data_IF_539858053950
#
_entry.id   IF_539858053950
#
_cell.length_a   1.000
_cell.length_b   1.000
_cell.length_c   1.000
_cell.angle_alpha   90.00
_cell.angle_beta   90.00
_cell.angle_gamma   90.00
#
_symmetry.space_group_name_H-M   'P 1'
#
loop_
_entity.id
_entity.type
_entity.pdbx_description
1 polymer ?
#
# COMPACT_ATOMS: atom_id res chain seq x y z
N UNK A 1 -7.17 0.99 27.13
CA UNK A 1 -8.35 0.86 27.62
C UNK A 1 -9.32 0.63 26.82
N UNK A 2 -10.74 -0.20 27.09
CA UNK A 2 -11.51 -0.65 26.45
C UNK A 2 -12.84 0.57 26.18
N UNK A 3 -12.73 0.67 25.11
CA UNK A 3 -14.09 1.47 24.39
C UNK A 3 -13.70 2.30 23.22
N UNK A 4 -15.20 2.93 22.64
CA UNK A 4 -15.05 3.54 21.60
C UNK A 4 -13.92 3.46 20.67
N UNK A 5 -13.42 3.75 19.73
CA UNK A 5 -12.50 3.94 18.60
C UNK A 5 -12.68 5.28 17.85
N UNK A 6 -11.91 5.81 17.48
CA UNK A 6 -11.97 7.10 16.62
C UNK A 6 -11.72 6.43 15.54
N UNK A 7 -12.76 7.30 14.35
CA UNK A 7 -13.00 6.81 12.80
C UNK A 7 -11.94 8.35 12.06
N UNK A 8 -11.12 7.94 11.17
CA UNK A 8 -10.44 9.23 10.75
C UNK A 8 -10.55 8.66 8.90
N UNK A 9 -11.11 9.38 8.78
CA UNK A 9 -11.45 9.96 6.83
C UNK A 9 -10.16 10.55 6.30
N UNK A 10 -9.44 9.77 5.16
CA UNK A 10 -8.45 10.28 4.71
C UNK A 10 -8.74 10.36 3.33
N UNK A 11 -8.73 11.90 2.75
CA UNK A 11 -8.87 11.60 0.95
C UNK A 11 -7.60 11.46 0.47
N UNK A 12 -7.39 10.72 -0.73
CA UNK A 12 -6.29 10.52 -1.14
C UNK A 12 -6.87 11.21 -2.84
N UNK A 13 -5.42 11.06 -3.96
CA UNK A 13 -5.70 11.54 -5.23
C UNK A 13 -6.67 10.12 -5.75
N UNK A 14 -6.76 9.07 -5.35
CA UNK A 14 -6.65 7.90 -5.75
C UNK A 14 -8.53 7.47 -5.00
N UNK A 15 -8.42 8.59 -4.36
CA UNK A 15 -9.77 7.36 -3.67
C UNK A 15 -9.97 8.21 -2.15
N UNK A 16 -10.06 7.24 -1.06
CA UNK A 16 -9.69 7.63 0.37
C UNK A 16 -9.77 6.30 1.52
N UNK A 17 -8.99 6.92 1.87
CA UNK A 17 -8.47 5.62 3.39
C UNK A 17 -9.41 6.11 4.53
N UNK A 18 -10.03 4.59 5.64
CA UNK A 18 -10.78 5.09 6.53
C UNK A 18 -9.82 4.41 7.49
N UNK A 19 -9.01 5.04 8.65
CA UNK A 19 -8.51 4.55 9.46
C UNK A 19 -9.68 3.99 11.15
N UNK A 20 -9.82 3.01 11.03
CA UNK A 20 -10.97 2.86 11.97
C UNK A 20 -10.01 2.36 13.32
N UNK A 21 -8.62 1.49 13.31
CA UNK A 21 -8.49 1.21 14.54
C UNK A 21 -6.89 1.79 14.19
N UNK A 22 -6.17 2.07 15.56
CA UNK A 22 -5.00 3.04 15.96
C UNK A 22 -4.51 2.62 17.38
N UNK A 23 -3.65 1.63 17.64
CA UNK A 23 -3.08 2.05 18.11
C UNK A 23 -1.26 1.91 18.47
N UNK A 24 -0.60 1.42 19.38
CA UNK A 24 1.17 1.44 19.48
C UNK A 24 1.45 0.44 18.56
N UNK A 25 0.20 -0.98 18.43
CA UNK A 25 0.81 -2.29 17.95
C UNK A 25 0.20 -2.18 16.92
N UNK A 26 -0.91 -1.66 16.15
CA UNK A 26 -1.50 -2.08 14.98
C UNK A 26 -1.88 -0.64 14.54
N UNK A 27 -2.65 -1.04 12.95
CA UNK A 27 -3.32 0.13 12.51
C UNK A 27 -4.69 -0.93 11.56
N UNK A 28 -5.60 -0.44 11.75
CA UNK A 28 -6.69 -1.38 10.68
C UNK A 28 -7.39 0.04 9.79
N UNK A 29 -7.03 -0.11 8.57
CA UNK A 29 -7.64 0.45 7.15
C UNK A 29 -8.87 -0.05 6.50
N UNK A 30 -9.59 0.91 5.66
CA UNK A 30 -10.53 0.51 4.36
C UNK A 30 -9.49 1.28 3.50
N UNK A 31 -9.00 1.02 2.44
CA UNK A 31 -8.94 1.66 1.26
C UNK A 31 -9.80 1.45 -0.02
N UNK A 32 -10.36 2.61 -0.04
CA UNK A 32 -11.36 3.05 -1.47
C UNK A 32 -10.49 3.27 -2.48
N UNK A 33 -10.62 2.78 -3.49
CA UNK A 33 -9.87 2.72 -4.92
C UNK A 33 -10.58 3.18 -5.90
N UNK A 34 -11.05 4.09 -6.34
CA UNK A 34 -11.87 4.54 -7.56
C UNK A 34 -11.24 3.68 -9.19
N UNK A 35 -12.06 3.27 -9.46
CA UNK A 35 -11.66 2.05 -11.17
C UNK A 35 -10.80 3.32 -11.41
N UNK A 36 -9.35 2.60 -12.35
CA UNK A 36 -8.47 3.36 -13.28
C UNK A 36 -7.46 4.02 -12.06
N UNK A 37 -8.03 4.22 -11.25
CA UNK A 37 -6.73 4.81 -10.08
C UNK A 37 -5.59 3.95 -9.29
N UNK A 38 -4.32 4.37 -9.32
CA UNK A 38 -3.11 3.49 -9.00
C UNK A 38 -2.64 4.33 -7.59
N UNK A 39 -2.51 2.99 -7.18
CA UNK A 39 -0.95 3.48 -5.82
C UNK A 39 0.30 3.47 -6.54
N UNK A 40 0.86 4.66 -5.24
CA UNK A 40 2.33 4.35 -6.12
C UNK A 40 3.21 3.19 -5.96
N UNK A 41 4.48 2.90 -6.78
CA UNK A 41 5.42 2.30 -6.88
C UNK A 41 6.31 2.46 -5.83
N UNK A 42 6.08 1.67 -4.71
CA UNK A 42 6.87 2.06 -3.10
C UNK A 42 6.95 1.23 -2.32
N UNK A 43 7.46 1.09 -1.38
CA UNK A 43 8.43 -0.03 -0.23
C UNK A 43 8.19 0.47 1.43
N UNK A 44 8.04 0.16 2.31
CA UNK A 44 8.29 0.57 3.62
C UNK A 44 9.89 -0.27 3.98
N UNK A 45 10.10 0.55 5.29
CA UNK A 45 11.29 0.60 5.72
C UNK A 45 10.71 -0.71 6.87
N UNK A 46 9.87 -0.44 7.93
CA UNK A 46 9.62 -0.78 9.07
C UNK A 46 8.05 -1.68 8.59
N UNK A 47 7.38 -1.42 8.36
CA UNK A 47 5.88 -0.96 8.15
C UNK A 47 5.45 -2.69 7.77
N UNK A 48 4.75 -3.52 8.00
CA UNK A 48 4.48 -4.66 7.86
C UNK A 48 2.86 -4.52 7.40
N UNK A 49 2.15 -5.14 6.55
CA UNK A 49 1.03 -5.01 5.94
C UNK A 49 0.45 -6.52 5.48
N UNK A 50 -0.84 -6.52 5.60
CA UNK A 50 -1.74 -7.46 4.90
C UNK A 50 -3.00 -7.34 4.38
N UNK A 51 -2.95 -6.95 3.27
CA UNK A 51 -4.38 -6.26 2.21
C UNK A 51 -5.42 -7.77 1.95
N UNK A 52 -6.59 -7.56 2.15
CA UNK A 52 -7.55 -8.39 1.75
C UNK A 52 -8.47 -7.57 0.94
N UNK A 53 -8.79 -7.63 -0.10
CA UNK A 53 -9.30 -7.36 -1.57
C UNK A 53 -10.96 -7.93 -1.10
N UNK A 54 -11.78 -6.82 -0.75
CA UNK A 54 -13.11 -7.27 0.08
C UNK A 54 -14.34 -7.08 -1.36
N UNK A 55 -14.24 -6.35 -2.32
CA UNK A 55 -15.26 -6.01 -3.14
C UNK A 55 -14.22 -5.34 -4.62
N UNK A 56 -14.30 -5.55 -5.70
CA UNK A 56 -13.51 -5.78 -6.72
C UNK A 56 -12.47 -6.29 -7.64
N UNK A 57 -12.30 -5.71 -8.54
CA UNK A 57 -10.84 -6.55 -9.45
C UNK A 57 -9.88 -5.35 -9.59
N UNK A 58 -8.28 -6.50 -8.82
CA UNK A 58 -7.56 -4.99 -8.40
C UNK A 58 -5.75 -6.16 -9.18
N UNK A 59 -5.62 -5.53 -9.67
CA UNK A 59 -3.95 -5.41 -10.49
C UNK A 59 -2.95 -5.01 -9.36
N UNK A 60 -1.88 -6.21 -9.16
CA UNK A 60 -1.00 -5.94 -8.37
C UNK A 60 0.31 -6.32 -8.84
N UNK A 61 1.29 -5.40 -8.47
CA UNK A 61 2.85 -5.62 -8.44
C UNK A 61 3.00 -5.64 -7.52
N UNK A 62 3.99 -6.60 -7.50
CA UNK A 62 5.33 -6.97 -6.49
C UNK A 62 6.99 -7.70 -7.40
N UNK A 63 7.80 -7.06 -6.32
CA UNK A 63 9.16 -7.57 -6.73
C UNK A 63 9.24 -8.14 -5.40
N UNK A 64 9.47 -9.57 -5.44
CA UNK A 64 10.32 -10.26 -3.79
C UNK A 64 11.83 -10.60 -3.76
N UNK A 65 12.39 -10.30 -5.35
CA UNK A 65 13.63 -10.61 -5.42
C UNK A 65 14.50 -9.73 -4.59
N UNK A 66 14.80 -8.82 -4.03
CA UNK A 66 15.44 -7.50 -3.54
C UNK A 66 14.81 -6.73 -2.40
N UNK A 67 15.74 -6.69 -1.35
CA UNK A 67 14.89 -5.64 -0.34
C UNK A 67 15.32 -4.79 -1.21
N UNK A 68 14.86 -3.71 -0.91
CA UNK A 68 14.69 -2.53 -1.30
C UNK A 68 15.07 -1.44 -0.26
N UNK A 69 15.25 -1.88 0.76
CA UNK A 69 15.95 -0.86 2.18
C UNK A 69 17.15 -0.76 1.98
N UNK A 70 17.28 0.58 2.48
CA UNK A 70 18.79 1.18 2.17
C UNK A 70 19.37 1.56 0.87
N UNK A 71 18.90 1.31 -0.06
CA UNK A 71 19.41 0.93 -1.45
C UNK A 71 18.65 2.43 -2.15
N UNK A 72 19.39 2.73 -2.83
CA UNK A 72 19.19 4.75 -3.55
C UNK A 72 18.43 4.46 -4.93
N UNK A 73 17.62 5.03 -5.01
CA UNK A 73 16.45 4.89 -6.26
C UNK A 73 17.70 5.02 -7.90
N UNK A 74 18.35 5.68 -7.58
CA UNK A 74 19.38 4.55 -8.84
C UNK A 74 20.24 3.65 -8.63
N UNK A 75 20.14 3.29 -7.16
CA UNK A 75 20.75 1.48 -7.24
C UNK A 75 19.79 0.76 -7.76
N UNK A 76 18.27 1.28 -7.48
CA UNK A 76 17.15 0.23 -7.61
C UNK A 76 17.05 0.01 -9.06
N UNK A 77 17.00 1.12 -9.52
CA UNK A 77 16.89 2.11 -11.09
C UNK A 77 18.02 1.00 -12.08
N UNK A 78 19.04 0.60 -11.37
CA UNK A 78 19.85 -0.25 -12.08
C UNK A 78 19.99 -1.73 -11.90
N UNK A 79 19.26 -2.10 -11.30
CA UNK A 79 18.64 -3.74 -10.70
C UNK A 79 17.85 -4.04 -11.82
N UNK A 80 17.26 -3.30 -12.52
CA UNK A 80 16.52 -3.80 -13.72
C UNK A 80 15.40 -4.64 -12.83
N UNK A 81 14.73 -3.75 -12.23
CA UNK A 81 13.40 -4.05 -11.10
C UNK A 81 12.47 -4.79 -12.17
N UNK A 82 12.06 -5.73 -12.53
CA UNK A 82 10.65 -6.04 -13.07
C UNK A 82 9.49 -6.46 -12.03
N UNK A 83 8.45 -5.58 -11.93
CA UNK A 83 7.44 -6.34 -11.16
C UNK A 83 7.05 -7.77 -11.80
N UNK A 84 6.58 -7.73 -10.87
CA UNK A 84 5.18 -9.12 -11.16
C UNK A 84 4.08 -8.88 -10.94
N UNK A 85 3.43 -8.98 -12.29
CA UNK A 85 1.78 -8.67 -12.63
C UNK A 85 1.06 -9.95 -12.19
N UNK A 86 -0.21 -9.97 -11.14
CA UNK A 86 -0.78 -10.60 -10.41
C UNK A 86 -1.96 -9.58 -10.69
N UNK A 87 -3.27 -10.75 -10.82
CA UNK A 87 -4.78 -10.06 -10.75
C UNK A 87 -5.08 -10.66 -9.04
N UNK A 88 -5.77 -9.87 -8.65
CA UNK A 88 -6.15 -9.79 -7.18
C UNK A 88 -8.32 -10.09 -7.80
N UNK A 89 -8.84 -11.26 -7.04
CA UNK A 89 -10.07 -10.38 -6.63
C UNK A 89 -10.50 -10.62 -5.97
N UNK A 90 -12.06 -10.17 -5.05
CA UNK A 90 -12.66 -10.71 -3.99
C UNK A 90 -12.78 -11.63 -3.02
N UNK A 91 -11.92 -11.58 -2.06
CA UNK A 91 -11.86 -12.37 -1.50
C UNK A 91 -10.13 -13.08 -0.70
N UNK A 92 -9.16 -12.49 -2.00
CA UNK A 92 -7.73 -12.34 -2.24
C UNK A 92 -7.27 -11.58 -1.03
N UNK A 93 -6.33 -12.62 -0.27
CA UNK A 93 -5.53 -11.67 0.69
C UNK A 93 -3.60 -11.85 -0.08
N UNK A 94 -3.24 -10.70 0.45
CA UNK A 94 -1.49 -11.10 0.37
C UNK A 94 -0.87 -9.93 1.02
N UNK A 95 -0.01 -10.65 1.66
CA UNK A 95 0.82 -9.96 2.84
C UNK A 95 2.14 -9.34 2.08
N UNK A 96 2.67 -7.84 2.71
CA UNK A 96 3.63 -7.72 2.16
C UNK A 96 4.53 -7.12 3.44
N UNK A 97 5.68 -7.57 3.52
CA UNK A 97 7.13 -7.27 4.23
C UNK A 97 7.74 -6.15 4.09
N UNK A 98 8.24 -5.58 5.42
CA UNK A 98 9.52 -4.39 5.08
C UNK A 98 10.43 -4.79 4.02
N UNK A 99 10.35 -3.60 3.06
CA UNK A 99 11.56 -3.95 1.93
C UNK A 99 11.12 -4.24 0.18
N UNK A 100 9.55 -4.78 0.81
CA UNK A 100 9.06 -5.19 -0.71
C UNK A 100 8.52 -4.02 -1.25
N UNK A 101 8.99 -4.01 -2.86
CA UNK A 101 8.47 -3.15 -3.51
C UNK A 101 6.93 -3.62 -4.30
N UNK A 102 6.03 -2.97 -4.16
CA UNK A 102 4.43 -3.32 -4.26
C UNK A 102 3.84 -1.72 -5.60
N UNK A 103 2.83 -2.50 -5.94
CA UNK A 103 1.56 -0.99 -6.20
C UNK A 103 0.62 -1.95 -6.40
N UNK A 104 -0.11 -1.20 -6.65
CA UNK A 104 -1.82 -1.00 -7.06
C UNK A 104 -2.37 -0.88 -7.99
N UNK A 105 -3.24 -1.31 -8.68
CA UNK A 105 -4.18 -0.72 -9.50
C UNK A 105 -5.67 -0.97 -9.51
N UNK A 106 -6.69 -0.58 -9.28
CA UNK A 106 -8.23 -0.68 -9.26
C UNK A 106 -8.42 -1.06 -10.90
N UNK A 107 -9.42 -2.05 -11.26
CA UNK A 107 -9.38 -2.43 -12.45
C UNK A 107 -11.11 -1.87 -12.33
N UNK A 108 -11.73 -2.05 -11.47
CA UNK A 108 -13.27 -1.17 -10.90
C UNK A 108 -13.17 -0.75 -9.74
N UNK A 109 -13.70 -0.02 -9.23
CA UNK A 109 -13.81 0.53 -7.69
C UNK A 109 -13.45 -0.49 -6.90
N UNK A 110 -12.77 -0.69 -5.63
CA UNK A 110 -12.13 -1.51 -4.98
C UNK A 110 -12.07 -0.67 -3.79
N UNK A 111 -12.32 -1.85 -2.45
CA UNK A 111 -12.56 -1.56 -1.51
C UNK A 111 -11.62 -3.22 -0.74
N UNK A 112 -10.83 -2.64 0.14
CA UNK A 112 -9.38 -3.24 0.29
C UNK A 112 -9.56 -2.51 2.30
N UNK A 113 -9.39 -4.39 2.71
CA UNK A 113 -9.07 -4.17 4.45
C UNK A 113 -7.59 -4.37 4.65
N UNK A 114 -7.00 -3.21 5.05
CA UNK A 114 -5.35 -3.53 5.10
C UNK A 114 -5.42 -3.37 6.91
N UNK A 115 -4.78 -4.38 7.47
CA UNK A 115 -4.12 -4.83 8.64
C UNK A 115 -2.48 -4.29 8.81
N UNK A 116 -2.39 -3.87 9.29
CA UNK A 116 -0.75 -3.41 9.87
C UNK A 116 0.28 -2.93 10.80
N UNK A 117 1.60 -3.01 10.90
CA UNK A 117 1.81 -2.41 12.00
C UNK A 117 1.91 -0.89 11.84
N UNK A 118 2.31 -0.29 12.86
CA UNK A 118 1.60 1.38 13.27
C UNK A 118 2.63 2.62 12.31
N UNK A 119 3.37 1.78 11.72
CA UNK A 119 4.02 2.78 11.11
C UNK A 119 3.28 3.37 9.83
N UNK A 120 2.40 4.71 9.81
CA UNK A 120 1.67 5.13 8.93
C UNK A 120 2.26 6.27 8.05
N UNK A 121 3.40 6.60 8.00
CA UNK A 121 4.21 7.50 7.43
C UNK A 121 5.36 6.92 6.90
N UNK A 122 5.15 5.53 7.25
CA UNK A 122 6.95 4.95 7.00
C UNK A 122 6.18 4.39 5.18
N UNK A 123 7.02 5.17 3.93
CA UNK A 123 6.67 4.73 2.83
C UNK A 123 7.60 5.64 1.68
N UNK A 124 8.31 4.82 1.00
CA UNK A 124 9.13 5.54 -0.18
C UNK A 124 8.58 4.87 -1.00
N UNK A 125 8.14 6.32 -1.85
CA UNK A 125 7.44 6.55 -3.44
C UNK A 125 8.92 6.24 -4.58
N UNK A 126 8.41 5.29 -5.63
CA UNK A 126 9.85 5.68 -6.18
C UNK A 126 9.19 5.49 -7.88
N UNK A 127 7.66 5.44 -7.80
CA UNK A 127 6.91 6.13 -9.07
C UNK A 127 5.62 5.91 -8.14
N UNK A 128 4.84 7.60 -8.70
CA UNK A 128 3.68 7.72 -8.39
C UNK A 128 3.07 8.86 -9.39
N UNK A 129 2.00 8.45 -10.26
CA UNK A 129 0.82 9.26 -10.85
C UNK A 129 0.68 10.46 -10.47
N UNK A 130 0.43 10.43 -8.88
CA UNK A 130 0.10 11.89 -8.47
C UNK A 130 1.14 12.71 -8.12
N UNK A 131 2.49 12.89 -8.65
CA UNK A 131 3.57 14.00 -8.09
C UNK A 131 4.02 13.48 -7.42
N UNK A 132 4.03 12.43 -6.32
CA UNK A 132 4.57 12.37 -4.50
C UNK A 132 6.15 11.34 -4.63
N UNK A 133 6.25 11.37 -6.10
CA UNK A 133 7.91 10.31 -5.62
C UNK A 133 8.36 11.30 -4.81
N UNK A 134 9.49 10.34 -3.98
CA UNK A 134 10.62 10.32 -3.27
C UNK A 134 9.82 10.93 -1.71
N UNK A 135 8.72 11.75 -1.48
CA UNK A 135 7.76 11.63 -0.30
C UNK A 135 7.72 10.51 0.49
N UNK A 136 7.18 10.74 2.08
CA UNK A 136 6.91 9.76 2.70
C UNK A 136 5.40 10.75 3.03
N UNK A 137 4.97 11.65 2.52
CA UNK A 137 3.95 12.54 3.07
C UNK A 137 2.42 10.66 3.02
N UNK A 138 1.72 10.82 3.52
CA UNK A 138 0.27 10.08 3.73
C UNK A 138 -0.68 10.07 2.45
#
# INVERSE_FOLDING_TARGET
>A
MTGPSDVTRVPKPWGYEIIWARTDRYVGKILHINAGEKLSVQYHNRKEETVYLLQGELRYWVYTELDARGKSAEELSRNGIQLRDMQLSAGDAFRITPGTIHSMEAVTDCDILEASTPELDDVVRLEDRYGREGTSAP
#
